data_IF_950637800876
#
_entry.id   IF_950637800876
#
_cell.length_a   1.000
_cell.length_b   1.000
_cell.length_c   1.000
_cell.angle_alpha   90.00
_cell.angle_beta   90.00
_cell.angle_gamma   90.00
#
_symmetry.space_group_name_H-M   'P 1'
#
loop_
_entity.id
_entity.type
_entity.pdbx_description
1 polymer ?
#
# COMPACT_ATOMS: atom_id res chain seq x y z
N UNK A 1 -26.42 -6.64 -25.96
CA UNK A 1 -26.28 -6.76 -24.46
C UNK A 1 -25.08 -5.89 -24.48
N UNK A 2 -24.69 -4.99 -23.87
CA UNK A 2 -23.33 -4.24 -24.03
C UNK A 2 -23.23 -3.74 -22.43
N UNK A 3 -22.49 -4.10 -20.95
CA UNK A 3 -21.99 -3.42 -20.14
C UNK A 3 -21.60 -2.17 -19.92
N UNK A 4 -21.52 -0.92 -19.20
CA UNK A 4 -21.24 0.01 -19.56
C UNK A 4 -21.06 0.49 -17.84
N UNK A 5 -20.11 0.59 -17.86
CA UNK A 5 -19.08 0.87 -16.59
C UNK A 5 -18.89 2.10 -16.30
N UNK A 6 -19.21 3.08 -15.19
CA UNK A 6 -18.80 4.15 -14.78
C UNK A 6 -18.15 4.84 -13.72
N UNK A 7 -16.96 4.94 -13.70
CA UNK A 7 -16.00 5.44 -12.43
C UNK A 7 -16.63 6.63 -11.72
N UNK A 8 -16.77 6.65 -10.62
CA UNK A 8 -17.49 8.14 -9.94
C UNK A 8 -16.04 9.06 -10.28
N UNK A 9 -16.62 10.37 -10.60
CA UNK A 9 -15.56 11.49 -10.86
C UNK A 9 -14.52 11.33 -9.67
N UNK A 10 -15.18 11.25 -8.19
CA UNK A 10 -14.43 11.77 -7.19
C UNK A 10 -13.42 10.63 -7.16
N UNK A 11 -13.33 9.40 -7.43
CA UNK A 11 -11.78 8.33 -7.48
C UNK A 11 -11.36 8.59 -8.49
N UNK A 12 -12.03 9.04 -9.84
CA UNK A 12 -11.10 9.56 -11.14
C UNK A 12 -10.16 10.60 -10.85
N UNK A 13 -10.51 11.27 -10.54
CA UNK A 13 -9.81 12.68 -10.05
C UNK A 13 -9.21 12.84 -8.56
N UNK A 14 -9.12 11.49 -7.94
CA UNK A 14 -8.02 11.13 -6.42
C UNK A 14 -6.80 10.37 -7.11
N UNK A 15 -7.04 9.46 -8.00
CA UNK A 15 -6.12 8.77 -9.18
C UNK A 15 -5.62 9.48 -9.69
N UNK A 16 -5.64 10.45 -10.54
CA UNK A 16 -5.09 11.57 -11.60
C UNK A 16 -4.37 12.26 -10.48
N UNK A 17 -4.71 12.84 -9.27
CA UNK A 17 -3.91 13.56 -8.40
C UNK A 17 -2.54 12.66 -7.61
N UNK A 18 -2.63 11.88 -7.68
CA UNK A 18 -1.79 10.70 -6.63
C UNK A 18 -0.83 10.28 -8.18
N UNK A 19 -1.42 9.91 -9.21
CA UNK A 19 -0.73 9.75 -10.30
C UNK A 19 0.68 10.81 -10.50
N UNK A 20 0.14 11.90 -10.78
CA UNK A 20 0.85 13.32 -11.00
C UNK A 20 1.76 13.88 -10.07
N UNK A 21 1.66 13.25 -8.36
CA UNK A 21 2.22 13.81 -7.37
C UNK A 21 3.04 12.69 -7.11
N UNK A 22 2.26 11.76 -7.09
CA UNK A 22 3.47 10.35 -6.57
C UNK A 22 3.79 9.18 -7.58
N UNK A 23 3.66 9.65 -8.76
CA UNK A 23 3.57 8.60 -10.16
C UNK A 23 2.83 7.34 -9.81
N UNK A 24 1.97 7.14 -8.31
CA UNK A 24 1.64 5.70 -8.57
C UNK A 24 -0.02 6.09 -7.31
N UNK A 25 -0.95 5.74 -7.69
CA UNK A 25 -1.80 5.11 -6.87
C UNK A 25 -1.81 5.31 -5.46
N UNK A 26 -2.03 6.00 -4.25
CA UNK A 26 -2.40 5.55 -3.32
C UNK A 26 -3.73 4.55 -2.58
N UNK A 27 -3.11 3.82 -2.14
CA UNK A 27 -4.85 3.19 -2.15
C UNK A 27 -4.15 2.58 -0.22
N UNK A 28 -5.72 3.19 0.38
CA UNK A 28 -5.61 3.43 1.66
C UNK A 28 -6.47 1.64 2.61
N UNK A 29 -6.30 1.17 3.47
CA UNK A 29 -6.98 -0.09 3.73
C UNK A 29 -7.02 -0.13 4.77
N UNK A 30 -8.26 -0.79 5.53
CA UNK A 30 -8.77 -0.70 6.63
C UNK A 30 -8.28 -2.01 7.48
N UNK A 31 -7.72 -2.87 6.57
CA UNK A 31 -6.99 -4.41 7.11
C UNK A 31 -8.04 -5.04 7.61
N UNK A 32 -8.98 -5.54 6.87
CA UNK A 32 -10.10 -6.93 7.24
C UNK A 32 -10.09 -7.17 5.75
N UNK A 33 -10.67 -8.61 6.58
CA UNK A 33 -11.25 -9.72 5.35
C UNK A 33 -12.43 -9.91 5.82
N UNK A 34 -13.67 -10.01 4.88
CA UNK A 34 -15.22 -10.35 5.17
C UNK A 34 -15.96 -10.20 3.92
N UNK A 35 -17.33 -10.06 4.16
CA UNK A 35 -18.30 -9.76 3.32
C UNK A 35 -19.63 -9.23 3.42
N UNK A 36 -20.50 -9.14 3.04
CA UNK A 36 -21.75 -8.47 3.41
C UNK A 36 -22.66 -9.35 4.49
N UNK A 37 -22.84 -8.82 5.78
CA UNK A 37 -23.69 -9.40 6.41
C UNK A 37 -25.01 -10.79 5.88
N UNK A 38 -25.70 -10.37 5.11
CA UNK A 38 -27.06 -10.83 4.29
C UNK A 38 -26.15 -11.78 3.83
N UNK A 39 -25.14 -11.89 3.16
CA UNK A 39 -24.92 -13.13 2.76
C UNK A 39 -24.22 -14.41 3.41
N UNK A 40 -23.36 -13.85 4.21
CA UNK A 40 -23.15 -14.53 5.25
C UNK A 40 -24.22 -15.36 6.29
N UNK A 41 -25.28 -14.91 6.64
CA UNK A 41 -25.77 -15.17 7.41
C UNK A 41 -26.57 -15.96 6.49
N UNK A 42 -27.05 -16.18 5.34
CA UNK A 42 -27.93 -16.73 4.32
C UNK A 42 -26.56 -18.21 4.09
N UNK A 43 -25.74 -17.86 3.55
CA UNK A 43 -24.75 -19.05 3.68
C UNK A 43 -24.36 -20.24 4.81
N UNK A 44 -25.10 -19.23 6.39
CA UNK A 44 -25.08 -20.16 7.67
C UNK A 44 -26.43 -20.81 7.39
N UNK A 45 -27.42 -20.03 7.34
CA UNK A 45 -28.93 -20.64 7.26
C UNK A 45 -28.53 -22.07 6.33
N UNK A 46 -28.17 -22.16 5.20
CA UNK A 46 -28.26 -22.69 4.27
C UNK A 46 -27.31 -23.98 4.80
N UNK A 47 -26.53 -23.90 5.78
CA UNK A 47 -25.76 -24.74 6.66
C UNK A 47 -26.42 -25.76 7.94
N UNK A 48 -27.66 -24.98 7.98
CA UNK A 48 -28.30 -25.23 9.49
C UNK A 48 -28.16 -24.40 10.66
N UNK A 49 -27.20 -23.30 10.33
CA UNK A 49 -26.90 -22.51 12.08
C UNK A 49 -27.50 -21.26 11.62
N UNK A 50 -28.37 -20.99 13.25
CA UNK A 50 -28.99 -19.88 12.96
C UNK A 50 -27.71 -18.64 14.16
N UNK A 51 -27.41 -17.51 12.79
CA UNK A 51 -26.65 -16.25 13.07
C UNK A 51 -27.71 -15.30 13.44
N UNK A 52 -26.97 -14.60 14.55
CA UNK A 52 -27.92 -13.34 14.57
C UNK A 52 -26.80 -12.28 15.14
N UNK A 53 -26.26 -11.47 14.25
CA UNK A 53 -25.43 -10.22 14.03
C UNK A 53 -25.62 -8.90 14.49
N UNK A 54 -27.12 -8.86 15.05
CA UNK A 54 -27.97 -7.76 15.37
C UNK A 54 -28.12 -6.63 14.63
N UNK A 55 -27.75 -7.28 12.97
CA UNK A 55 -28.43 -6.54 11.90
C UNK A 55 -28.41 -7.62 10.40
N UNK A 56 -29.03 -6.98 9.59
CA UNK A 56 -29.06 -7.84 7.97
C UNK A 56 -28.21 -6.75 6.96
N UNK A 57 -27.66 -5.99 7.80
CA UNK A 57 -27.12 -5.10 6.65
C UNK A 57 -25.55 -4.54 7.35
N UNK A 58 -24.58 -4.51 6.43
CA UNK A 58 -23.15 -3.85 7.05
C UNK A 58 -22.09 -5.07 6.12
N UNK A 59 -20.95 -5.05 6.99
CA UNK A 59 -19.81 -5.99 6.55
C UNK A 59 -19.62 -6.99 7.65
N UNK A 60 -19.36 -8.08 8.16
CA UNK A 60 -18.97 -8.88 8.62
C UNK A 60 -18.00 -9.20 8.77
N UNK A 61 -16.57 -9.30 9.32
CA UNK A 61 -15.35 -8.87 9.82
C UNK A 61 -15.09 -10.73 10.15
N UNK A 62 -14.87 -11.47 8.90
CA UNK A 62 -14.40 -12.38 9.26
C UNK A 62 -12.76 -12.45 9.94
N UNK A 63 -11.98 -12.00 9.75
CA UNK A 63 -10.88 -11.77 10.12
C UNK A 63 -10.22 -10.15 10.12
N UNK A 64 -9.83 -9.65 10.61
CA UNK A 64 -8.81 -8.65 11.05
C UNK A 64 -6.84 -9.36 10.93
N UNK A 65 -6.94 -7.85 9.64
CA UNK A 65 -5.46 -8.42 9.05
C UNK A 65 -3.77 -8.07 10.66
N UNK A 66 -3.42 -8.46 10.99
CA UNK A 66 -2.18 -8.18 11.51
C UNK A 66 -1.92 -6.67 11.37
N UNK A 67 -1.09 -5.97 12.38
CA UNK A 67 -0.90 -4.43 11.82
C UNK A 67 -1.74 -3.95 11.15
N UNK A 68 -2.87 -4.25 10.51
CA UNK A 68 -4.04 -3.43 9.93
C UNK A 68 -4.29 -2.50 10.75
N UNK A 69 -4.68 -1.43 10.03
CA UNK A 69 -5.45 -0.40 10.57
C UNK A 69 -6.89 -0.49 11.30
N UNK A 70 -7.47 -1.57 11.06
CA UNK A 70 -8.55 -2.37 11.76
C UNK A 70 -8.15 -2.70 13.42
N UNK A 71 -6.85 -3.29 13.42
CA UNK A 71 -6.65 -4.03 14.43
C UNK A 71 -5.92 -2.64 15.58
N UNK A 72 -5.28 -1.75 14.89
CA UNK A 72 -4.96 -0.67 15.96
C UNK A 72 -5.88 -0.04 16.54
N UNK A 73 -7.16 0.17 15.82
CA UNK A 73 -8.50 0.37 16.18
C UNK A 73 -9.15 -0.28 17.44
N UNK A 74 -8.61 -1.48 17.54
CA UNK A 74 -9.82 -2.53 18.38
C UNK A 74 -10.77 -3.88 17.56
N UNK A 75 -10.92 -3.34 16.57
CA UNK A 75 -11.55 -3.93 15.95
C UNK A 75 -11.39 -5.53 15.79
N UNK A 76 -12.31 -6.55 16.10
CA UNK A 76 -11.84 -7.83 16.27
C UNK A 76 -12.99 -8.84 15.49
N UNK A 77 -12.50 -10.06 15.22
CA UNK A 77 -12.77 -10.82 13.96
C UNK A 77 -14.73 -11.10 14.93
N UNK A 78 -15.41 -11.09 14.07
CA UNK A 78 -17.09 -11.26 13.94
C UNK A 78 -17.42 -9.99 14.55
N UNK A 79 -16.89 -9.07 14.26
CA UNK A 79 -17.53 -7.51 14.08
C UNK A 79 -18.09 -7.28 13.22
N UNK A 80 -19.34 -6.41 13.39
CA UNK A 80 -20.07 -5.82 11.58
C UNK A 80 -20.05 -4.52 11.46
N UNK A 81 -19.16 -4.41 10.82
CA UNK A 81 -19.06 -2.68 9.87
C UNK A 81 -20.61 -2.40 9.24
N UNK A 82 -20.80 -0.97 10.32
CA UNK A 82 -22.17 -0.52 9.63
C UNK A 82 -22.01 1.09 9.15
N UNK A 83 -21.15 1.57 9.43
CA UNK A 83 -21.11 3.01 8.76
C UNK A 83 -19.80 3.42 8.62
N UNK A 84 -19.12 4.23 7.64
CA UNK A 84 -17.92 5.02 7.58
C UNK A 84 -18.02 6.48 7.74
N UNK A 85 -17.52 7.45 8.53
CA UNK A 85 -18.10 8.91 8.89
C UNK A 85 -19.07 8.99 8.72
N UNK A 86 -19.98 8.45 9.10
CA UNK A 86 -21.43 8.87 9.22
C UNK A 86 -22.63 8.18 8.30
N UNK A 87 -21.66 7.83 7.15
CA UNK A 87 -22.62 7.17 5.83
C UNK A 87 -22.85 5.49 6.50
N UNK A 88 -24.06 5.66 6.43
CA UNK A 88 -24.34 3.85 6.54
C UNK A 88 -23.64 3.43 5.30
N UNK A 89 -22.93 2.07 5.50
CA UNK A 89 -22.68 1.01 4.86
C UNK A 89 -23.25 -0.37 4.52
N UNK A 90 -23.57 -0.57 3.56
CA UNK A 90 -25.15 -2.20 3.82
C UNK A 90 -24.30 -3.34 2.53
N UNK A 91 -23.49 -2.83 2.13
CA UNK A 91 -22.28 -3.92 1.69
C UNK A 91 -20.94 -3.40 1.27
N UNK A 92 -20.52 -4.95 1.27
CA UNK A 92 -18.67 -4.57 0.83
C UNK A 92 -18.21 -3.73 -0.22
N UNK A 93 -18.82 -3.28 -1.42
CA UNK A 93 -18.89 -2.37 -2.40
C UNK A 93 -18.87 -0.96 -1.73
N UNK A 94 -20.12 -0.32 -1.08
CA UNK A 94 -20.29 0.72 -0.80
C UNK A 94 -18.88 1.17 0.40
N UNK A 95 -18.28 0.26 1.11
CA UNK A 95 -17.30 0.13 2.42
C UNK A 95 -16.34 1.35 1.24
N UNK A 96 -15.88 -0.09 0.41
CA UNK A 96 -14.47 0.12 -0.61
C UNK A 96 -14.69 1.09 -1.51
N UNK A 97 -15.62 1.91 -2.04
CA UNK A 97 -16.16 2.92 -2.34
C UNK A 97 -15.42 4.34 -2.02
N UNK A 98 -16.15 4.19 -0.94
CA UNK A 98 -15.41 5.36 0.38
C UNK A 98 -14.13 5.18 0.73
N UNK A 99 -13.73 4.11 1.14
CA UNK A 99 -12.35 4.07 1.42
C UNK A 99 -11.09 4.25 -0.09
N UNK A 100 -11.64 3.85 -1.39
CA UNK A 100 -11.23 4.10 -2.83
C UNK A 100 -10.71 5.57 -2.49
N UNK A 101 -11.71 6.65 -1.97
CA UNK A 101 -11.34 7.89 -2.29
C UNK A 101 -10.43 8.55 -0.87
N UNK A 102 -9.80 7.53 0.00
CA UNK A 102 -8.90 8.30 1.16
C UNK A 102 -7.50 7.86 0.82
N UNK A 103 -6.62 8.06 1.68
CA UNK A 103 -4.92 7.73 1.06
C UNK A 103 -4.68 7.00 2.93
N UNK A 104 -3.78 6.43 2.91
CA UNK A 104 -2.88 5.80 4.39
C UNK A 104 -2.25 7.53 4.42
N UNK A 105 -2.82 6.79 6.10
CA UNK A 105 -2.81 8.45 7.15
C UNK A 105 -4.06 8.94 7.16
N UNK A 106 -4.77 8.77 6.22
CA UNK A 106 -6.19 9.45 6.02
C UNK A 106 -7.04 8.90 7.86
N UNK A 107 -7.92 9.91 8.35
CA UNK A 107 -8.56 9.23 9.71
C UNK A 107 -10.04 9.23 8.90
N UNK A 108 -10.83 8.05 9.62
CA UNK A 108 -11.88 7.39 9.17
C UNK A 108 -12.25 7.16 10.05
N UNK A 109 -13.95 7.74 10.90
CA UNK A 109 -14.75 7.04 11.75
C UNK A 109 -15.78 5.82 11.47
N UNK A 110 -15.10 4.91 11.89
CA UNK A 110 -15.88 3.24 11.77
C UNK A 110 -17.03 3.12 12.83
N UNK A 111 -17.81 3.18 12.61
CA UNK A 111 -18.97 2.69 13.56
C UNK A 111 -19.51 1.11 13.14
N UNK A 112 -19.04 0.24 14.28
CA UNK A 112 -19.61 -1.50 13.78
C UNK A 112 -20.13 -1.82 15.35
N UNK A 113 -20.78 -3.25 15.25
CA UNK A 113 -21.38 -3.80 15.97
C UNK A 113 -20.54 -5.05 16.99
N UNK A 114 -19.86 -4.72 18.19
CA UNK A 114 -19.13 -5.79 18.62
C UNK A 114 -20.38 -6.14 19.55
N UNK A 115 -20.54 -7.65 19.71
CA UNK A 115 -21.91 -8.26 19.95
C UNK A 115 -22.63 -7.72 20.34
N UNK A 116 -23.40 -7.03 19.38
CA UNK A 116 -24.48 -6.66 18.94
C UNK A 116 -24.88 -5.27 19.00
N UNK A 117 -23.21 -4.54 20.31
CA UNK A 117 -23.41 -3.26 20.70
C UNK A 117 -22.84 -2.31 19.69
N UNK A 118 -23.67 -1.43 19.91
CA UNK A 118 -22.78 -0.15 18.58
C UNK A 118 -21.89 0.73 19.16
N UNK A 119 -20.32 0.63 18.78
CA UNK A 119 -19.48 1.12 18.59
C UNK A 119 -18.87 1.93 17.74
N UNK A 120 -17.94 3.11 17.69
CA UNK A 120 -17.87 3.78 17.11
C UNK A 120 -15.91 4.16 17.33
N UNK A 121 -15.04 3.88 16.24
CA UNK A 121 -13.93 4.65 16.69
C UNK A 121 -13.06 5.25 15.40
N UNK A 122 -12.18 5.74 15.45
CA UNK A 122 -11.21 6.56 14.85
C UNK A 122 -9.97 5.33 14.17
N UNK A 123 -10.14 5.56 13.18
CA UNK A 123 -9.48 4.45 12.78
C UNK A 123 -8.20 5.06 11.80
N UNK A 124 -7.18 4.94 11.34
CA UNK A 124 -6.09 5.73 10.68
C UNK A 124 -5.76 4.53 9.59
N UNK A 125 -6.08 4.92 8.33
CA UNK A 125 -5.72 4.06 7.40
C UNK A 125 -4.61 3.72 6.91
N UNK A 126 -3.93 2.66 6.71
CA UNK A 126 -2.56 2.01 6.29
C UNK A 126 -2.65 2.07 4.70
N UNK A 127 -1.30 1.73 4.01
CA UNK A 127 -1.02 1.49 3.23
C UNK A 127 -1.14 -0.34 2.83
N UNK A 128 -0.87 -0.89 1.67
CA UNK A 128 -0.49 -2.65 1.70
C UNK A 128 0.46 -2.86 2.65
N UNK A 129 0.99 -2.46 2.76
CA UNK A 129 2.58 -2.63 3.75
C UNK A 129 2.24 -2.49 5.08
N UNK A 130 1.00 -2.11 5.77
CA UNK A 130 0.85 -1.96 7.04
C UNK A 130 0.87 -0.88 7.56
N UNK A 131 1.36 0.80 6.97
CA UNK A 131 1.55 2.03 7.62
C UNK A 131 1.00 2.65 6.85
N UNK A 132 1.32 3.90 7.37
CA UNK A 132 0.64 5.19 6.39
C UNK A 132 1.77 5.81 5.84
N UNK A 133 2.52 5.64 5.01
CA UNK A 133 3.42 6.52 4.17
C UNK A 133 3.07 6.19 3.31
N UNK A 134 3.15 7.54 2.38
CA UNK A 134 2.68 7.32 0.82
C UNK A 134 3.68 6.78 0.32
N UNK A 135 3.00 6.13 -0.66
CA UNK A 135 3.84 5.02 -1.79
C UNK A 135 4.33 6.23 -2.85
N UNK A 136 5.50 6.50 -3.19
CA UNK A 136 6.24 7.11 -4.27
C UNK A 136 6.60 6.23 -5.11
N UNK A 137 6.60 6.05 -6.55
CA UNK A 137 7.11 5.46 -7.48
C UNK A 137 7.96 6.24 -8.41
N UNK A 138 8.99 6.65 -8.47
CA UNK A 138 9.63 7.32 -8.95
C UNK A 138 9.76 6.35 -10.45
N UNK A 139 9.95 6.56 -11.70
CA UNK A 139 10.06 5.84 -12.69
C UNK A 139 11.67 6.70 -12.66
N UNK A 140 12.27 6.21 -12.71
CA UNK A 140 13.46 7.15 -13.08
C UNK A 140 13.96 6.22 -14.47
N UNK A 141 13.59 6.92 -15.56
CA UNK A 141 13.15 6.45 -16.88
C UNK A 141 14.90 6.39 -17.63
N UNK A 142 15.70 7.08 -17.14
CA UNK A 142 17.23 6.93 -17.12
C UNK A 142 17.98 5.34 -16.41
N UNK A 143 17.43 4.86 -15.62
CA UNK A 143 18.06 3.67 -14.82
C UNK A 143 16.87 2.46 -15.48
N UNK A 144 16.13 2.76 -15.81
CA UNK A 144 15.16 1.77 -16.34
C UNK A 144 14.70 0.67 -15.44
N UNK A 145 14.19 1.03 -14.32
CA UNK A 145 13.75 0.54 -13.01
C UNK A 145 12.96 1.23 -12.25
N UNK A 146 11.77 0.70 -11.32
CA UNK A 146 10.58 1.12 -10.86
C UNK A 146 11.13 0.65 -9.44
N UNK A 147 10.66 1.73 -8.27
CA UNK A 147 11.25 1.62 -6.33
C UNK A 147 10.85 2.06 -5.49
N UNK A 148 9.93 1.55 -4.71
CA UNK A 148 9.50 1.99 -3.31
C UNK A 148 10.31 1.58 -2.18
N UNK A 149 10.08 2.85 -1.17
CA UNK A 149 10.86 2.48 0.05
C UNK A 149 10.50 1.05 0.66
N UNK A 150 11.22 0.43 1.76
CA UNK A 150 11.49 -0.73 2.06
C UNK A 150 10.46 -1.22 3.59
N UNK A 151 9.95 -2.28 3.68
CA UNK A 151 8.78 -2.02 4.77
C UNK A 151 9.61 -2.01 5.98
N UNK A 152 8.88 -2.12 7.20
CA UNK A 152 9.63 -2.22 8.19
C UNK A 152 9.74 -3.75 8.44
N UNK A 153 8.72 -4.77 8.10
CA UNK A 153 9.37 -6.11 7.81
C UNK A 153 10.60 -6.09 7.23
N UNK A 154 10.77 -6.00 6.27
CA UNK A 154 12.14 -5.75 5.61
C UNK A 154 13.22 -5.02 5.84
N UNK A 155 13.27 -4.27 6.67
CA UNK A 155 14.24 -3.70 7.96
C UNK A 155 14.28 -4.56 9.13
N UNK A 156 13.20 -5.24 9.60
CA UNK A 156 13.79 -6.05 10.72
C UNK A 156 14.37 -7.43 9.87
N UNK A 157 13.73 -7.93 8.83
CA UNK A 157 14.45 -9.38 8.18
C UNK A 157 15.67 -8.95 8.07
N UNK A 158 16.40 -7.94 7.34
CA UNK A 158 17.40 -7.62 6.73
C UNK A 158 18.44 -6.93 8.03
N UNK A 159 18.02 -6.58 9.01
CA UNK A 159 19.04 -5.95 9.72
C UNK A 159 19.15 -4.20 9.11
N UNK A 160 18.17 -3.63 8.84
CA UNK A 160 18.72 -2.55 7.77
C UNK A 160 17.92 -1.55 7.99
N UNK A 161 18.30 0.07 8.09
CA UNK A 161 17.19 1.08 8.69
C UNK A 161 16.92 1.46 7.26
N UNK A 162 17.75 1.43 6.34
CA UNK A 162 17.43 2.55 5.15
C UNK A 162 17.33 1.58 3.97
N UNK A 163 16.87 1.99 3.37
CA UNK A 163 17.14 1.88 1.44
C UNK A 163 15.79 2.25 1.03
N UNK A 164 15.64 1.84 -0.84
CA UNK A 164 14.93 1.08 -1.45
C UNK A 164 14.70 0.28 -2.27
N UNK A 165 13.97 -0.64 -2.67
CA UNK A 165 13.58 -1.69 -3.49
C UNK A 165 13.21 -1.59 -4.60
N UNK A 166 14.03 -1.94 -5.58
CA UNK A 166 13.84 -2.13 -7.23
C UNK A 166 12.81 -2.99 -6.92
N UNK A 167 11.35 -2.48 -7.54
CA UNK A 167 10.57 -3.28 -7.60
C UNK A 167 9.96 -4.30 -9.21
N UNK A 168 11.01 -3.78 -10.18
CA UNK A 168 10.80 -3.93 -11.60
C UNK A 168 12.14 -3.35 -12.05
N UNK A 169 12.54 -3.94 -12.81
CA UNK A 169 13.51 -3.85 -13.79
C UNK A 169 12.91 -3.80 -15.23
N UNK A 170 13.18 -2.69 -16.20
CA UNK A 170 12.85 -2.37 -17.67
C UNK A 170 14.18 -2.77 -18.49
N UNK A 171 14.17 -2.29 -19.67
CA UNK A 171 15.29 -2.59 -20.33
C UNK A 171 16.21 -1.11 -20.30
N UNK A 172 17.03 -1.38 -19.69
CA UNK A 172 17.97 0.11 -19.54
C UNK A 172 19.85 -0.35 -18.42
N UNK A 173 19.92 0.67 -18.09
CA UNK A 173 21.27 0.63 -17.66
C UNK A 173 20.99 -0.18 -16.05
N UNK A 174 20.32 -0.08 -15.63
CA UNK A 174 20.22 -1.08 -14.50
C UNK A 174 20.14 -3.04 -14.84
N UNK A 175 19.19 -3.05 -16.05
CA UNK A 175 19.52 -4.32 -16.17
C UNK A 175 20.82 -4.52 -16.84
N UNK A 176 21.02 -3.96 -17.38
CA UNK A 176 22.43 -4.14 -18.24
C UNK A 176 23.59 -3.82 -17.08
N UNK A 177 23.68 -3.76 -15.72
CA UNK A 177 24.70 -3.47 -14.70
C UNK A 177 24.22 -5.05 -13.66
N UNK A 178 23.13 -5.72 -14.67
CA UNK A 178 22.94 -6.90 -13.52
C UNK A 178 21.96 -6.54 -12.34
N UNK A 179 21.58 -5.61 -11.80
CA UNK A 179 20.38 -5.41 -11.45
C UNK A 179 18.99 -5.58 -11.04
N UNK A 180 18.60 -6.54 -10.62
CA UNK A 180 17.64 -7.71 -10.74
C UNK A 180 16.73 -7.04 -9.56
N UNK A 181 15.33 -7.34 -9.96
CA UNK A 181 14.00 -7.20 -9.04
C UNK A 181 14.36 -7.88 -7.82
N UNK A 182 14.16 -6.93 -6.32
CA UNK A 182 14.22 -7.48 -5.06
C UNK A 182 15.62 -6.84 -4.44
N UNK A 183 16.57 -6.24 -5.57
CA UNK A 183 17.35 -5.61 -4.53
C UNK A 183 17.28 -3.95 -4.10
N UNK A 184 17.81 -3.85 -2.59
CA UNK A 184 17.80 -2.85 -1.89
C UNK A 184 18.80 -2.24 -2.16
N UNK A 185 18.66 -0.55 -2.64
CA UNK A 185 19.87 0.10 -2.57
C UNK A 185 19.81 0.92 -1.43
N UNK A 186 21.08 0.91 -0.75
CA UNK A 186 20.97 1.47 0.83
C UNK A 186 22.25 2.98 0.90
N UNK A 187 23.26 2.70 -0.53
CA UNK A 187 23.76 3.60 -0.70
C UNK A 187 24.32 3.77 -2.08
N UNK A 188 23.94 5.40 -2.62
CA UNK A 188 24.89 5.99 -4.23
C UNK A 188 25.71 6.96 -4.03
N UNK A 189 26.74 7.09 -4.58
CA UNK A 189 27.71 7.89 -4.26
C UNK A 189 28.34 8.44 -3.09
N UNK A 190 28.22 7.22 -2.13
CA UNK A 190 28.24 8.00 -0.98
C UNK A 190 27.26 8.18 0.03
N UNK A 191 26.17 8.65 -0.49
CA UNK A 191 24.61 9.07 0.35
C UNK A 191 24.03 7.93 0.32
N UNK A 192 23.37 8.01 1.80
CA UNK A 192 22.84 7.08 2.15
C UNK A 192 20.98 7.11 1.24
N UNK A 193 20.47 6.47 0.78
CA UNK A 193 19.50 6.56 0.22
C UNK A 193 17.74 6.29 1.50
N UNK A 194 17.14 6.77 1.65
CA UNK A 194 16.38 6.57 2.47
C UNK A 194 14.89 6.66 1.91
N UNK A 195 14.74 7.43 0.71
CA UNK A 195 13.73 7.46 0.18
C UNK A 195 13.94 7.86 -1.84
N UNK A 196 12.64 7.68 -2.15
CA UNK A 196 13.12 8.01 -4.05
C UNK A 196 13.27 9.23 -4.05
N UNK A 197 13.37 10.50 -3.72
CA UNK A 197 13.50 11.25 -3.45
C UNK A 197 14.77 11.47 -3.08
N UNK A 198 15.74 10.96 -2.78
CA UNK A 198 17.24 10.92 -2.33
C UNK A 198 17.70 10.21 -3.27
N UNK A 199 17.08 9.44 -4.01
CA UNK A 199 17.47 8.56 -5.37
C UNK A 199 17.97 9.59 -6.18
N UNK A 200 16.05 10.16 -6.80
CA UNK A 200 16.50 11.38 -7.96
C UNK A 200 17.31 12.39 -7.58
N UNK A 201 17.41 12.68 -6.71
CA UNK A 201 18.67 13.82 -5.89
C UNK A 201 20.12 13.35 -6.53
N UNK A 202 20.00 12.28 -6.14
CA UNK A 202 21.72 11.81 -6.53
C UNK A 202 21.82 11.65 -7.84
N UNK A 203 20.90 11.21 -8.64
CA UNK A 203 20.61 10.44 -10.26
C UNK A 203 21.01 12.04 -10.73
N UNK A 204 20.36 12.90 -10.29
CA UNK A 204 19.81 14.67 -11.10
C UNK A 204 21.50 14.92 -10.93
N UNK A 205 21.82 15.04 -9.51
CA UNK A 205 23.74 15.58 -9.43
C UNK A 205 24.78 14.70 -10.43
N UNK A 206 24.39 13.60 -10.21
CA UNK A 206 25.46 12.37 -11.06
C UNK A 206 25.26 12.90 -12.40
N UNK A 207 24.40 12.95 -13.15
CA UNK A 207 23.84 13.36 -14.45
C UNK A 207 24.60 14.61 -15.08
N UNK A 208 24.97 15.67 -13.99
CA UNK A 208 25.46 16.74 -14.26
C UNK A 208 26.65 17.46 -14.28
N UNK A 209 27.32 15.96 -13.26
CA UNK A 209 28.90 15.70 -12.82
C UNK A 209 29.57 15.79 -13.96
N UNK A 210 31.15 16.32 -13.46
CA UNK A 210 32.59 15.59 -14.74
C UNK A 210 32.50 13.95 -15.18
N UNK A 211 31.75 13.27 -13.70
CA UNK A 211 32.04 11.86 -14.31
C UNK A 211 30.52 11.49 -13.75
N UNK A 212 29.43 11.07 -14.75
CA UNK A 212 27.96 10.84 -14.65
C UNK A 212 27.82 8.97 -14.38
N UNK A 213 28.63 8.82 -13.27
CA UNK A 213 28.57 7.13 -12.93
C UNK A 213 27.42 7.48 -11.58
N UNK A 214 26.97 6.18 -11.27
CA UNK A 214 26.23 5.98 -10.25
C UNK A 214 26.97 4.63 -9.07
N UNK A 215 27.74 4.54 -8.32
CA UNK A 215 27.81 3.83 -7.28
C UNK A 215 27.21 3.47 -6.31
N UNK A 216 26.79 2.38 -6.92
CA UNK A 216 25.26 1.80 -6.03
C UNK A 216 25.41 0.51 -4.95
N UNK A 217 25.29 0.58 -3.94
CA UNK A 217 25.57 -0.54 -2.70
C UNK A 217 23.97 -0.67 -2.33
N UNK A 218 23.97 -1.43 -2.32
CA UNK A 218 22.98 -2.42 -1.85
C UNK A 218 22.85 -4.20 -0.92
N UNK A 219 21.50 -4.81 -0.88
CA UNK A 219 21.48 -5.78 -0.15
C UNK A 219 20.29 -6.66 -1.52
N UNK A 220 20.81 -8.16 -1.38
CA UNK A 220 19.45 -8.58 -1.69
C UNK A 220 18.88 -9.19 -0.87
N UNK A 221 17.32 -9.83 -0.93
CA UNK A 221 16.41 -10.50 0.14
C UNK A 221 17.36 -11.83 0.75
N UNK A 222 17.91 -12.26 0.11
CA UNK A 222 19.28 -13.09 0.91
C UNK A 222 20.18 -13.05 1.71
N UNK A 223 20.06 -11.44 1.75
CA UNK A 223 21.40 -11.10 2.96
C UNK A 223 22.45 -10.72 2.41
N UNK A 224 22.90 -11.26 0.76
CA UNK A 224 24.06 -11.10 -0.02
C UNK A 224 23.84 -9.52 -0.55
N UNK A 225 25.23 -8.56 -0.03
CA UNK A 225 25.82 -7.65 -0.50
C UNK A 225 26.03 -7.39 -1.60
N UNK A 226 25.80 -6.27 -2.51
CA UNK A 226 26.15 -5.87 -4.33
C UNK A 226 26.65 -4.72 -3.85
N UNK A 227 27.58 -4.66 -5.10
CA UNK A 227 27.67 -3.25 -5.49
C UNK A 227 27.87 -3.01 -7.05
N UNK A 228 27.29 -2.15 -7.80
CA UNK A 228 27.06 -1.93 -9.37
C UNK A 228 27.54 -0.38 -9.29
N UNK A 229 28.60 -0.16 -10.36
CA UNK A 229 29.19 1.23 -11.35
C UNK A 229 27.98 1.35 -12.58
N UNK A 230 27.26 2.32 -12.40
CA UNK A 230 26.36 2.52 -13.43
C UNK A 230 26.29 3.85 -14.10
N UNK A 231 27.57 3.59 -15.42
CA UNK A 231 27.47 4.95 -16.40
C UNK A 231 26.16 5.90 -16.81
N UNK A 232 25.89 6.82 -16.58
CA UNK A 232 24.60 7.60 -16.88
C UNK A 232 24.51 8.22 -18.43
N UNK A 233 25.76 8.55 -19.19
CA UNK A 233 26.17 8.61 -20.16
C UNK A 233 26.78 7.30 -20.77
N UNK A 234 26.11 7.21 -22.49
CA UNK A 234 26.62 6.33 -23.28
C UNK A 234 28.10 6.60 -23.80
#
# INVERSE_FOLDING_TARGET
>A
SGYGFAIPTTIMNKVVDDLKKYGTVQRAMIGIQGGDVKKYVDSQKEQGKEVDLGTMEGIYVSKVVDGGAAADAGIEDGDVIVAVDGHKVTNMAELQEIIARKRPGDKVSLTYLHEKKKHTETVILKNEQGNTNVMKHADLDVLGANFREITDAQKKQLSINVGIEVIKVNNGKMKDAGISRGFIIQKVNDEQIKTIDDMQNVVKEASTSNEPVLYIQGIYPTGKKAYFAIPLQD
#
